data_IF_778256813821
#
_entry.id   IF_778256813821
#
_cell.length_a   1.000
_cell.length_b   1.000
_cell.length_c   1.000
_cell.angle_alpha   90.00
_cell.angle_beta   90.00
_cell.angle_gamma   90.00
#
_symmetry.space_group_name_H-M   'P 1'
#
loop_
_entity.id
_entity.type
_entity.pdbx_description
1 polymer ?
#
# COMPACT_ATOMS: atom_id res chain seq x y z
N UNK A 1 -51.98 98.95 -81.37
CA UNK A 1 -52.29 99.83 -79.77
C UNK A 1 -53.39 98.94 -79.15
N UNK A 2 -53.08 98.47 -78.01
CA UNK A 2 -54.04 98.21 -76.89
C UNK A 2 -55.05 97.01 -77.44
N UNK A 3 -54.75 96.01 -76.85
CA UNK A 3 -55.69 95.30 -75.59
C UNK A 3 -55.23 93.58 -75.17
N UNK A 4 -54.38 93.62 -75.55
CA UNK A 4 -53.56 92.98 -74.20
C UNK A 4 -54.42 93.57 -72.71
N UNK A 5 -55.66 93.09 -72.40
CA UNK A 5 -55.95 92.39 -71.33
C UNK A 5 -57.12 91.48 -70.90
N UNK A 6 -57.06 90.41 -71.81
CA UNK A 6 -58.26 89.29 -71.87
C UNK A 6 -57.64 88.18 -72.29
N UNK A 7 -56.56 87.75 -72.46
CA UNK A 7 -55.48 86.15 -72.19
C UNK A 7 -54.56 86.40 -71.31
N UNK A 8 -54.42 86.75 -70.31
CA UNK A 8 -53.56 87.02 -68.96
C UNK A 8 -53.85 86.26 -67.87
N UNK A 9 -54.91 85.58 -68.22
CA UNK A 9 -56.08 84.92 -66.44
C UNK A 9 -56.19 83.72 -66.77
N UNK A 10 -55.82 82.77 -67.64
CA UNK A 10 -55.92 81.29 -67.81
C UNK A 10 -54.74 80.92 -67.67
N UNK A 11 -53.49 81.16 -67.70
CA UNK A 11 -52.31 80.52 -67.54
C UNK A 11 -51.62 80.72 -66.61
N UNK A 12 -52.28 80.55 -65.42
CA UNK A 12 -51.44 80.78 -64.20
C UNK A 12 -51.91 79.49 -63.33
N UNK A 13 -52.00 78.05 -64.00
CA UNK A 13 -52.42 77.09 -63.48
C UNK A 13 -50.70 76.70 -62.75
N UNK A 14 -50.23 77.56 -62.04
CA UNK A 14 -49.05 77.37 -61.50
C UNK A 14 -48.96 75.85 -60.49
N UNK A 15 -48.26 74.86 -60.40
CA UNK A 15 -48.41 73.94 -59.92
C UNK A 15 -48.29 73.66 -58.25
N UNK A 16 -49.69 74.51 -58.01
CA UNK A 16 -49.32 74.58 -56.65
C UNK A 16 -49.37 73.32 -56.33
N UNK A 17 -48.17 72.39 -55.81
CA UNK A 17 -48.12 71.64 -54.58
C UNK A 17 -48.58 71.70 -53.38
N UNK A 18 -49.94 71.14 -53.27
CA UNK A 18 -50.47 71.84 -52.08
C UNK A 18 -50.20 70.49 -50.95
N UNK A 19 -49.14 71.46 -50.43
CA UNK A 19 -48.58 70.82 -49.02
C UNK A 19 -49.95 71.20 -48.16
N UNK A 20 -50.45 70.43 -47.43
CA UNK A 20 -51.50 70.60 -46.66
C UNK A 20 -51.40 70.81 -45.09
N UNK A 21 -51.21 71.88 -44.61
CA UNK A 21 -50.82 72.49 -42.97
C UNK A 21 -52.34 72.74 -42.28
N UNK A 22 -52.44 72.14 -41.72
CA UNK A 22 -53.20 72.82 -40.39
C UNK A 22 -52.75 73.26 -39.46
N UNK A 23 -53.25 74.18 -38.20
CA UNK A 23 -52.49 74.86 -37.87
C UNK A 23 -51.09 75.19 -37.84
N UNK A 24 -50.52 75.05 -38.59
CA UNK A 24 -49.16 75.21 -39.07
C UNK A 24 -49.35 76.28 -40.33
N UNK A 25 -48.65 77.42 -39.90
CA UNK A 25 -48.21 78.11 -41.70
C UNK A 25 -46.89 77.74 -42.76
N UNK A 26 -46.42 76.95 -42.09
CA UNK A 26 -44.84 76.33 -42.50
C UNK A 26 -44.66 74.78 -42.50
N UNK A 27 -45.91 74.43 -43.12
CA UNK A 27 -45.69 72.54 -43.27
C UNK A 27 -44.11 72.19 -43.84
N UNK A 28 -43.97 70.99 -43.10
CA UNK A 28 -42.42 70.29 -42.89
C UNK A 28 -42.37 68.97 -44.21
N UNK A 29 -43.92 68.83 -44.24
CA UNK A 29 -44.01 67.16 -45.16
C UNK A 29 -45.51 68.22 -46.22
N UNK A 30 -45.54 66.75 -47.42
CA UNK A 30 -46.88 66.91 -47.61
C UNK A 30 -48.40 66.90 -47.06
N UNK A 31 -48.19 66.57 -45.70
CA UNK A 31 -49.10 66.74 -44.86
C UNK A 31 -48.38 67.25 -43.38
N UNK A 32 -49.11 68.34 -42.95
CA UNK A 32 -48.63 68.22 -41.49
C UNK A 32 -49.76 69.23 -40.78
N UNK A 33 -50.14 68.49 -39.56
CA UNK A 33 -50.99 68.59 -39.05
C UNK A 33 -50.17 69.54 -37.26
N UNK A 34 -49.99 70.76 -36.62
CA UNK A 34 -49.26 71.19 -35.83
C UNK A 34 -50.65 71.42 -34.44
N UNK A 35 -50.58 70.26 -33.44
CA UNK A 35 -51.42 70.03 -32.41
C UNK A 35 -51.49 71.45 -31.52
N UNK A 36 -50.64 72.30 -31.43
CA UNK A 36 -50.35 73.28 -30.54
C UNK A 36 -50.97 74.41 -31.55
N UNK A 37 -50.32 74.67 -32.30
CA UNK A 37 -50.26 75.70 -33.11
C UNK A 37 -48.78 76.59 -32.91
N UNK A 38 -47.63 75.68 -32.68
CA UNK A 38 -46.84 76.81 -31.78
C UNK A 38 -45.78 76.73 -32.70
N UNK A 39 -45.60 76.15 -34.06
CA UNK A 39 -44.50 75.91 -35.14
C UNK A 39 -44.31 77.60 -35.70
N UNK A 40 -43.27 77.54 -36.00
CA UNK A 40 -42.50 78.87 -36.60
C UNK A 40 -42.69 79.20 -37.69
N UNK A 41 -43.19 80.47 -38.07
CA UNK A 41 -43.54 80.62 -39.47
C UNK A 41 -42.32 80.39 -40.55
N UNK A 42 -41.54 80.44 -40.30
CA UNK A 42 -40.67 79.87 -40.94
C UNK A 42 -39.41 79.12 -40.46
N UNK A 43 -38.66 77.94 -41.53
CA UNK A 43 -37.66 77.10 -40.75
C UNK A 43 -37.90 76.09 -40.63
N UNK A 44 -37.11 74.80 -39.94
CA UNK A 44 -37.58 74.04 -39.44
C UNK A 44 -38.14 74.36 -38.19
N UNK A 45 -39.43 73.97 -37.53
CA UNK A 45 -39.72 73.39 -35.75
C UNK A 45 -38.73 73.04 -34.75
N UNK A 46 -38.86 73.34 -33.70
CA UNK A 46 -38.09 73.43 -32.46
C UNK A 46 -38.23 71.69 -32.10
N UNK A 47 -37.31 70.96 -31.33
CA UNK A 47 -38.06 69.36 -30.91
C UNK A 47 -39.42 69.80 -30.17
N UNK A 48 -39.06 70.55 -29.08
CA UNK A 48 -40.64 70.69 -28.28
C UNK A 48 -41.42 70.69 -29.08
N UNK A 49 -41.89 71.84 -30.14
CA UNK A 49 -42.87 72.12 -31.17
C UNK A 49 -43.20 70.82 -31.87
N UNK A 50 -42.37 70.00 -32.27
CA UNK A 50 -42.40 68.89 -32.85
C UNK A 50 -42.98 67.80 -31.84
N UNK A 51 -42.80 67.99 -30.97
CA UNK A 51 -43.67 66.93 -30.25
C UNK A 51 -44.86 66.44 -30.34
N UNK A 52 -45.84 67.95 -30.76
CA UNK A 52 -47.07 68.34 -30.48
C UNK A 52 -47.22 67.62 -32.54
N UNK A 53 -46.81 67.84 -33.12
CA UNK A 53 -46.85 67.55 -34.87
C UNK A 53 -46.87 66.28 -35.59
N UNK A 54 -47.84 65.37 -36.41
CA UNK A 54 -48.63 64.77 -37.32
C UNK A 54 -48.01 65.39 -38.48
N UNK A 55 -46.87 64.83 -38.75
CA UNK A 55 -46.50 65.03 -40.44
C UNK A 55 -46.36 63.73 -41.21
N UNK A 56 -46.78 63.97 -42.44
CA UNK A 56 -46.66 63.01 -43.51
C UNK A 56 -45.66 63.55 -44.81
N UNK A 57 -44.65 63.01 -45.00
CA UNK A 57 -43.85 63.24 -46.26
C UNK A 57 -43.91 62.35 -47.39
N UNK A 58 -43.47 63.06 -48.68
CA UNK A 58 -43.99 62.74 -49.93
C UNK A 58 -43.34 61.53 -50.63
N UNK A 59 -42.47 61.36 -49.70
CA UNK A 59 -42.15 59.55 -49.88
C UNK A 59 -43.35 58.22 -49.14
N UNK A 60 -43.89 58.89 -47.89
CA UNK A 60 -44.74 58.58 -47.33
C UNK A 60 -44.71 57.99 -45.62
N UNK A 61 -43.46 58.44 -45.08
CA UNK A 61 -43.12 58.35 -43.98
C UNK A 61 -44.13 59.48 -42.94
N UNK A 62 -44.50 58.81 -42.21
CA UNK A 62 -45.24 59.37 -41.28
C UNK A 62 -44.85 59.51 -39.88
N UNK A 63 -44.75 60.81 -39.29
CA UNK A 63 -43.89 61.14 -38.28
C UNK A 63 -45.16 62.01 -37.10
N UNK A 64 -44.73 61.16 -35.85
CA UNK A 64 -45.74 61.80 -35.10
C UNK A 64 -44.83 62.13 -33.82
N UNK A 65 -44.38 63.46 -33.36
CA UNK A 65 -43.73 64.25 -32.54
C UNK A 65 -42.49 64.28 -33.28
N UNK A 66 -42.72 64.31 -35.02
CA UNK A 66 -41.38 64.73 -35.58
C UNK A 66 -41.33 64.91 -36.80
N UNK A 67 -40.87 65.98 -37.61
CA UNK A 67 -41.11 66.54 -39.38
C UNK A 67 -39.94 65.30 -39.73
N UNK A 68 -38.89 64.72 -39.62
CA UNK A 68 -38.08 63.95 -39.98
C UNK A 68 -38.44 62.50 -39.75
N UNK A 69 -39.57 62.06 -40.40
CA UNK A 69 -39.51 60.24 -40.26
C UNK A 69 -38.57 59.70 -40.84
N UNK A 70 -37.48 58.78 -40.46
CA UNK A 70 -36.90 58.20 -40.83
C UNK A 70 -37.30 56.80 -41.56
N UNK A 71 -38.20 56.13 -40.73
CA UNK A 71 -38.89 54.67 -41.18
C UNK A 71 -40.73 55.35 -41.62
N UNK A 72 -41.29 54.25 -42.65
CA UNK A 72 -42.65 54.18 -42.38
C UNK A 72 -43.47 54.93 -41.56
N UNK A 73 -43.21 54.74 -39.99
CA UNK A 73 -44.03 55.29 -39.18
C UNK A 73 -43.25 55.81 -38.36
N UNK A 74 -42.38 56.53 -37.77
CA UNK A 74 -41.90 57.18 -36.66
C UNK A 74 -41.99 58.13 -35.62
N UNK A 75 -42.28 57.36 -34.32
CA UNK A 75 -43.09 57.78 -32.91
C UNK A 75 -41.87 58.29 -32.27
N UNK A 76 -41.98 59.75 -32.51
CA UNK A 76 -41.33 60.15 -30.71
C UNK A 76 -42.00 60.82 -29.85
N UNK A 77 -41.57 60.35 -28.53
CA UNK A 77 -42.07 61.04 -27.27
C UNK A 77 -41.27 61.63 -26.22
N UNK A 78 -41.36 62.53 -25.37
CA UNK A 78 -40.41 62.79 -24.55
C UNK A 78 -40.87 62.52 -23.45
N UNK A 79 -42.02 61.15 -23.35
CA UNK A 79 -41.79 60.48 -21.85
C UNK A 79 -41.97 58.76 -22.57
N UNK A 80 -41.59 58.32 -21.28
CA UNK A 80 -41.91 56.95 -22.05
C UNK A 80 -42.93 56.29 -22.15
N UNK A 81 -43.08 55.27 -23.02
CA UNK A 81 -44.48 54.67 -23.89
C UNK A 81 -45.02 55.63 -24.47
N UNK A 82 -44.51 55.97 -25.73
CA UNK A 82 -44.59 56.17 -27.40
C UNK A 82 -45.74 55.98 -27.82
N UNK A 83 -45.90 54.42 -27.79
CA UNK A 83 -47.12 53.74 -28.56
C UNK A 83 -48.00 52.85 -27.67
N UNK A 84 -48.97 53.15 -27.51
CA UNK A 84 -50.06 52.59 -27.30
C UNK A 84 -50.82 51.56 -27.76
N UNK A 85 -50.64 49.92 -27.83
CA UNK A 85 -51.90 48.96 -29.04
C UNK A 85 -52.62 48.67 -28.13
N UNK A 86 -53.97 48.73 -28.02
CA UNK A 86 -54.57 48.23 -27.40
C UNK A 86 -56.12 46.91 -28.18
N UNK A 87 -55.53 45.54 -28.35
CA UNK A 87 -56.34 45.23 -29.00
C UNK A 87 -57.79 44.29 -27.93
N UNK A 88 -57.18 43.96 -26.93
CA UNK A 88 -57.76 42.97 -26.16
C UNK A 88 -56.90 41.88 -25.12
N UNK A 89 -56.06 41.63 -25.85
CA UNK A 89 -54.67 40.51 -25.38
C UNK A 89 -53.79 41.14 -24.87
N UNK A 90 -53.26 42.86 -25.31
CA UNK A 90 -52.26 43.15 -24.08
C UNK A 90 -51.79 42.84 -22.63
N UNK A 91 -51.05 42.45 -22.02
CA UNK A 91 -51.22 42.24 -20.66
C UNK A 91 -49.43 42.28 -20.25
N UNK A 92 -49.70 42.23 -18.62
CA UNK A 92 -48.35 42.42 -18.04
C UNK A 92 -47.45 41.30 -18.56
N UNK A 93 -45.86 41.66 -18.70
CA UNK A 93 -44.69 40.55 -19.34
C UNK A 93 -45.19 40.13 -21.10
N UNK A 94 -46.11 41.05 -21.74
CA UNK A 94 -46.39 40.19 -22.67
C UNK A 94 -45.70 41.23 -24.18
N UNK A 95 -45.02 41.00 -24.79
CA UNK A 95 -44.47 41.11 -25.71
C UNK A 95 -45.43 41.18 -26.89
N UNK A 96 -45.27 42.64 -27.93
CA UNK A 96 -45.50 42.60 -29.27
C UNK A 96 -45.08 41.70 -30.41
N UNK A 97 -45.56 40.77 -31.06
CA UNK A 97 -45.11 39.81 -32.37
C UNK A 97 -45.76 40.08 -33.43
N UNK A 98 -45.11 39.61 -34.29
CA UNK A 98 -45.72 39.44 -35.69
C UNK A 98 -45.74 38.38 -36.18
N UNK A 99 -46.95 37.44 -36.99
CA UNK A 99 -47.02 36.69 -37.50
C UNK A 99 -46.12 36.75 -39.33
N UNK A 100 -46.17 35.59 -40.16
CA UNK A 100 -45.79 35.29 -41.24
C UNK A 100 -46.40 36.32 -42.36
N UNK A 101 -47.48 36.67 -41.84
CA UNK A 101 -47.89 38.13 -42.80
C UNK A 101 -47.89 39.76 -42.22
N UNK A 102 -46.88 39.93 -41.45
CA UNK A 102 -46.49 41.18 -40.77
C UNK A 102 -47.68 41.42 -39.49
N UNK A 103 -48.77 40.63 -39.39
CA UNK A 103 -49.73 41.11 -38.24
C UNK A 103 -49.09 41.16 -36.99
N UNK A 104 -49.37 42.19 -36.45
CA UNK A 104 -48.85 42.17 -34.83
C UNK A 104 -49.49 41.88 -34.04
N UNK A 105 -49.38 41.27 -33.05
CA UNK A 105 -50.25 40.72 -32.11
C UNK A 105 -49.56 40.46 -30.27
N UNK A 106 -50.33 41.03 -29.21
CA UNK A 106 -49.72 40.48 -27.62
C UNK A 106 -49.69 39.14 -27.85
N UNK A 107 -48.44 38.78 -27.22
CA UNK A 107 -48.08 37.36 -26.93
C UNK A 107 -46.97 37.14 -25.33
N UNK A 108 -47.36 36.25 -24.92
CA UNK A 108 -46.39 35.77 -23.49
C UNK A 108 -44.96 35.86 -24.66
N UNK A 109 -44.27 36.64 -23.27
CA UNK A 109 -42.83 36.29 -23.78
C UNK A 109 -42.10 34.87 -23.59
N UNK A 110 -41.55 34.95 -24.68
CA UNK A 110 -40.64 33.30 -24.69
C UNK A 110 -39.75 33.15 -24.09
N UNK A 111 -40.11 31.88 -23.32
CA UNK A 111 -39.32 31.42 -22.53
C UNK A 111 -38.29 31.24 -22.90
N UNK A 112 -37.10 31.74 -22.59
CA UNK A 112 -35.67 31.32 -23.61
C UNK A 112 -35.54 30.27 -23.23
N UNK A 113 -36.03 29.15 -23.85
CA UNK A 113 -35.19 27.67 -23.88
C UNK A 113 -33.51 27.40 -23.52
N UNK A 114 -33.69 27.54 -22.13
CA UNK A 114 -32.28 27.57 -21.72
C UNK A 114 -31.25 26.23 -22.24
N UNK A 115 -30.44 26.28 -23.20
CA UNK A 115 -29.47 24.96 -23.05
C UNK A 115 -28.22 25.01 -23.13
N UNK A 116 -28.22 25.29 -21.49
CA UNK A 116 -27.01 25.02 -20.66
C UNK A 116 -27.42 24.31 -19.29
N UNK A 117 -26.77 23.38 -19.14
CA UNK A 117 -27.35 22.32 -17.62
C UNK A 117 -26.92 23.41 -16.63
N UNK A 118 -26.49 24.66 -16.30
CA UNK A 118 -26.40 25.52 -15.42
C UNK A 118 -26.01 26.71 -16.11
N UNK A 119 -26.00 27.94 -15.57
CA UNK A 119 -26.30 29.15 -16.55
C UNK A 119 -26.26 30.21 -15.04
N UNK A 120 -26.37 30.18 -14.12
CA UNK A 120 -26.00 30.31 -12.67
C UNK A 120 -25.69 29.60 -11.19
N UNK A 121 -25.05 30.11 -9.97
CA UNK A 121 -25.05 29.43 -8.86
C UNK A 121 -26.70 28.93 -8.80
N UNK A 122 -27.37 28.22 -7.66
CA UNK A 122 -28.34 28.03 -7.32
C UNK A 122 -28.56 26.16 -6.94
N UNK A 123 -29.92 26.45 -6.62
CA UNK A 123 -30.46 25.01 -5.75
C UNK A 123 -31.17 24.51 -6.88
N UNK A 124 -31.24 23.07 -7.18
CA UNK A 124 -31.82 22.27 -7.60
C UNK A 124 -33.20 21.88 -6.74
N UNK A 125 -34.48 22.49 -7.50
CA UNK A 125 -35.39 21.94 -7.25
C UNK A 125 -36.44 20.81 -7.25
N UNK A 126 -35.46 20.03 -7.83
CA UNK A 126 -35.82 18.90 -8.70
C UNK A 126 -34.98 18.03 -9.48
N UNK A 127 -35.16 16.77 -9.40
CA UNK A 127 -33.95 15.93 -10.53
C UNK A 127 -33.34 16.37 -11.22
N UNK A 128 -32.23 16.22 -12.36
CA UNK A 128 -32.02 16.40 -13.57
C UNK A 128 -31.74 15.23 -14.09
N UNK A 129 -31.92 14.58 -15.64
CA UNK A 129 -31.27 13.83 -16.12
C UNK A 129 -30.60 14.46 -17.24
N UNK A 130 -29.56 14.27 -17.79
CA UNK A 130 -28.88 14.61 -18.75
C UNK A 130 -28.51 13.03 -19.85
N UNK A 131 -29.48 13.49 -21.01
CA UNK A 131 -29.66 12.24 -21.94
C UNK A 131 -28.77 12.48 -23.30
N UNK A 132 -27.18 11.97 -23.16
CA UNK A 132 -26.33 12.15 -24.10
C UNK A 132 -26.62 11.23 -25.61
N UNK A 133 -27.56 10.36 -25.72
CA UNK A 133 -27.19 9.76 -26.82
C UNK A 133 -26.42 8.95 -27.56
N UNK A 134 -25.68 9.68 -28.79
CA UNK A 134 -24.01 8.87 -29.00
C UNK A 134 -23.24 10.12 -28.59
N UNK A 135 -23.56 11.07 -28.16
CA UNK A 135 -22.82 12.41 -27.58
C UNK A 135 -22.22 11.84 -26.19
N UNK A 136 -20.77 13.09 -26.06
CA UNK A 136 -20.19 13.40 -24.80
C UNK A 136 -20.58 14.30 -23.87
N UNK A 137 -20.29 14.43 -22.74
CA UNK A 137 -20.00 15.47 -21.65
C UNK A 137 -18.92 15.69 -21.13
N UNK A 138 -18.23 16.64 -21.72
CA UNK A 138 -16.72 16.43 -21.06
C UNK A 138 -16.76 17.74 -20.17
N UNK A 139 -15.95 17.62 -18.84
CA UNK A 139 -14.97 18.50 -18.29
C UNK A 139 -13.68 19.08 -18.65
N UNK A 140 -13.67 19.91 -19.26
CA UNK A 140 -11.85 20.71 -19.62
C UNK A 140 -11.80 21.53 -18.83
N UNK A 141 -10.72 21.42 -18.14
CA UNK A 141 -10.47 22.44 -17.26
C UNK A 141 -9.04 23.28 -17.59
N UNK A 142 -8.47 24.70 -18.16
CA UNK A 142 -7.78 24.88 -18.13
C UNK A 142 -6.70 25.50 -17.69
N UNK A 143 -7.03 25.41 -16.17
CA UNK A 143 -6.65 25.43 -14.83
C UNK A 143 -5.11 25.01 -15.18
N UNK A 144 -3.97 25.87 -14.62
CA UNK A 144 -2.81 26.10 -14.49
C UNK A 144 -2.12 26.06 -13.27
N UNK A 145 -3.07 25.83 -11.93
CA UNK A 145 -2.85 25.69 -10.74
C UNK A 145 -4.27 25.52 -10.18
N UNK A 146 -4.30 25.26 -8.91
CA UNK A 146 -5.53 24.48 -7.90
C UNK A 146 -5.21 22.73 -8.29
N UNK A 147 -5.96 22.65 -7.22
CA UNK A 147 -6.44 21.22 -6.99
C UNK A 147 -8.12 21.19 -6.45
N UNK A 148 -8.28 20.30 -7.47
CA UNK A 148 -10.65 20.40 -6.94
C UNK A 148 -10.77 21.16 -8.53
N UNK A 149 -10.45 20.73 -9.98
CA UNK A 149 -10.94 21.41 -10.75
C UNK A 149 -12.69 20.74 -11.01
N UNK A 150 -12.68 19.76 -10.83
CA UNK A 150 -14.04 18.74 -10.91
C UNK A 150 -14.52 18.37 -9.44
N UNK A 151 -15.54 18.24 -9.06
CA UNK A 151 -15.66 18.30 -7.66
C UNK A 151 -17.14 17.48 -7.36
N UNK A 152 -17.69 16.62 -6.76
CA UNK A 152 -19.03 15.81 -6.45
C UNK A 152 -18.23 16.35 -4.64
N UNK A 153 -19.51 16.96 -3.72
CA UNK A 153 -19.57 17.02 -2.37
C UNK A 153 -17.67 17.32 -2.18
N UNK A 154 -17.07 18.53 -2.41
CA UNK A 154 -15.65 18.83 -2.04
C UNK A 154 -14.65 17.76 -2.55
N UNK A 155 -14.19 17.30 -0.72
CA UNK A 155 -13.21 16.08 -1.47
C UNK A 155 -13.85 14.55 -1.45
N UNK A 156 -15.45 14.36 -1.60
CA UNK A 156 -16.13 12.81 -2.00
C UNK A 156 -15.44 12.21 -2.87
N UNK A 157 -15.67 13.23 -4.38
CA UNK A 157 -15.13 12.92 -5.59
C UNK A 157 -14.25 14.07 -5.77
N UNK A 158 -13.30 14.50 -6.43
CA UNK A 158 -12.07 15.72 -6.62
C UNK A 158 -11.85 14.72 -7.80
N UNK A 159 -11.43 15.66 -9.13
CA UNK A 159 -10.58 15.43 -9.83
C UNK A 159 -9.75 16.93 -10.04
N UNK A 160 -8.41 16.43 -9.94
CA UNK A 160 -7.31 17.47 -10.41
C UNK A 160 -6.80 17.88 -11.70
N UNK A 161 -7.33 18.69 -12.49
CA UNK A 161 -6.88 18.76 -13.99
C UNK A 161 -5.66 19.32 -14.20
N UNK A 162 -4.94 20.07 -13.30
CA UNK A 162 -3.54 20.47 -13.15
C UNK A 162 -2.69 19.12 -13.39
N UNK A 163 -2.54 18.34 -12.36
CA UNK A 163 -2.19 17.08 -12.45
C UNK A 163 -2.38 15.40 -12.57
N UNK A 164 -3.78 15.69 -13.53
CA UNK A 164 -4.16 14.20 -13.75
C UNK A 164 -4.57 13.42 -12.95
N UNK A 165 -5.05 13.91 -11.89
CA UNK A 165 -5.38 12.63 -10.72
C UNK A 165 -6.91 13.05 -10.30
N UNK A 166 -7.07 11.91 -9.47
CA UNK A 166 -8.37 11.61 -9.09
C UNK A 166 -8.00 11.37 -7.35
N UNK A 167 -8.89 12.27 -6.85
CA UNK A 167 -8.74 12.16 -5.28
C UNK A 167 -10.24 11.55 -4.69
N UNK A 168 -10.08 10.31 -3.85
CA UNK A 168 -11.45 10.24 -3.00
C UNK A 168 -11.42 10.27 -1.65
N UNK A 169 -12.03 11.44 -1.01
CA UNK A 169 -11.44 11.75 0.75
C UNK A 169 -10.38 12.89 0.41
N UNK A 170 -10.22 13.60 -0.77
CA UNK A 170 -9.44 14.52 -0.85
C UNK A 170 -9.56 15.48 -1.89
N UNK A 171 -9.01 16.29 -1.84
CA UNK A 171 -9.13 17.61 -2.99
C UNK A 171 -7.44 17.80 -3.01
N UNK A 172 -6.87 17.34 -2.73
CA UNK A 172 -4.92 17.78 -3.01
C UNK A 172 -4.48 15.97 -3.46
N UNK A 173 -5.04 15.48 -4.50
CA UNK A 173 -4.38 14.05 -4.50
C UNK A 173 -2.69 14.14 -5.35
N UNK A 174 -2.09 13.12 -4.35
CA UNK A 174 -0.91 13.33 -4.49
C UNK A 174 -0.43 12.07 -5.28
N UNK A 175 -1.18 11.11 -5.82
CA UNK A 175 -0.69 10.17 -6.99
C UNK A 175 -2.18 9.92 -7.79
N UNK A 176 -1.97 9.26 -8.58
CA UNK A 176 -3.28 9.02 -9.93
C UNK A 176 -4.68 8.63 -9.20
N UNK A 177 -4.47 7.85 -8.41
CA UNK A 177 -5.47 7.66 -7.14
C UNK A 177 -5.64 8.20 -6.11
N UNK A 178 -5.41 8.86 -5.35
CA UNK A 178 -5.39 9.12 -4.00
C UNK A 178 -6.69 8.84 -2.86
N UNK A 179 -6.76 7.96 -2.23
CA UNK A 179 -7.90 7.95 -0.79
C UNK A 179 -7.99 8.43 0.60
N UNK A 180 -7.02 9.75 0.35
CA UNK A 180 -7.02 10.54 1.26
C UNK A 180 -6.15 9.84 2.56
N UNK A 181 -5.81 10.79 3.66
CA UNK A 181 -5.17 10.68 4.93
C UNK A 181 -6.37 9.59 5.97
N UNK A 182 -7.46 9.31 6.19
CA UNK A 182 -8.11 8.84 6.80
C UNK A 182 -7.54 7.30 7.34
N UNK A 183 -7.61 6.51 7.62
CA UNK A 183 -7.34 5.02 8.59
C UNK A 183 -8.84 4.20 8.18
N UNK A 184 -8.63 3.07 7.87
CA UNK A 184 -9.36 1.79 7.78
C UNK A 184 -9.75 1.37 6.22
N UNK A 185 -10.94 0.53 6.44
CA UNK A 185 -11.09 0.17 4.96
C UNK A 185 -11.04 0.86 3.87
N UNK A 186 -10.68 0.90 2.78
CA UNK A 186 -10.12 1.64 1.62
C UNK A 186 -10.93 1.58 0.35
N UNK A 187 -10.74 0.57 -0.16
CA UNK A 187 -11.22 0.02 -1.42
C UNK A 187 -11.84 -1.58 -1.18
N UNK A 188 -13.45 -1.82 -1.17
CA UNK A 188 -13.57 -2.89 -1.00
C UNK A 188 -13.89 -3.32 -3.04
N UNK A 189 -13.40 -4.76 -2.82
CA UNK A 189 -13.32 -5.91 -3.76
C UNK A 189 -14.47 -6.46 -3.78
N UNK A 190 -15.08 -6.84 -2.88
CA UNK A 190 -16.58 -7.22 -2.64
C UNK A 190 -16.85 -6.87 -1.38
N UNK A 191 -18.24 -6.57 -0.74
CA UNK A 191 -19.31 -6.98 0.30
C UNK A 191 -20.19 -7.65 0.03
N UNK A 192 -20.71 -8.06 1.63
CA UNK A 192 -21.88 -9.19 1.68
C UNK A 192 -22.89 -7.68 1.69
N UNK A 193 -24.12 -7.98 1.34
CA UNK A 193 -25.56 -7.35 1.45
C UNK A 193 -25.11 -6.50 2.97
N UNK A 194 -25.25 -7.13 3.70
CA UNK A 194 -25.20 -7.09 5.22
C UNK A 194 -24.33 -6.13 5.31
N UNK A 195 -22.64 -5.91 4.91
CA UNK A 195 -21.99 -5.43 5.37
C UNK A 195 -21.03 -5.40 6.28
N UNK A 196 -21.20 -7.37 6.88
CA UNK A 196 -20.50 -8.11 7.50
C UNK A 196 -19.74 -8.70 7.48
N UNK A 197 -19.34 -8.62 5.81
CA UNK A 197 -18.25 -9.08 5.19
C UNK A 197 -17.41 -8.48 3.68
N UNK A 198 -16.52 -8.08 4.42
CA UNK A 198 -16.01 -6.85 3.76
C UNK A 198 -14.69 -7.81 3.44
N UNK A 199 -14.58 -7.57 1.73
CA UNK A 199 -13.11 -8.00 1.07
C UNK A 199 -12.25 -7.06 0.62
N UNK A 200 -11.21 -6.17 0.91
CA UNK A 200 -9.94 -5.64 0.20
C UNK A 200 -9.25 -5.03 0.80
N UNK A 201 -9.04 -3.40 0.63
CA UNK A 201 -7.94 -3.17 1.14
C UNK A 201 -8.13 -2.01 1.73
N UNK A 202 -7.23 -1.57 3.05
CA UNK A 202 -7.49 -0.73 4.03
C UNK A 202 -5.82 -0.16 4.30
N UNK A 203 -5.76 0.89 5.30
CA UNK A 203 -4.51 1.20 5.84
C UNK A 203 -4.61 1.61 7.48
N UNK A 204 -3.53 1.42 8.00
CA UNK A 204 -3.70 2.09 9.29
C UNK A 204 -2.59 2.87 9.31
N UNK A 205 -2.41 3.79 10.58
CA UNK A 205 -0.90 4.56 10.58
C UNK A 205 0.03 4.04 10.49
N UNK A 206 1.05 4.00 8.72
CA UNK A 206 2.10 3.13 8.67
C UNK A 206 1.81 1.36 7.97
N UNK A 207 0.98 0.97 8.04
CA UNK A 207 0.11 -0.82 7.70
C UNK A 207 -0.76 -0.79 6.66
N UNK A 208 -0.46 -1.41 5.44
CA UNK A 208 -0.89 -1.55 5.01
C UNK A 208 -2.11 -3.15 5.55
N UNK A 209 -3.39 -2.94 4.63
CA UNK A 209 -4.10 -4.01 5.47
C UNK A 209 -4.97 -4.82 4.60
N UNK A 210 -4.75 -5.96 4.55
CA UNK A 210 -5.81 -6.76 4.01
C UNK A 210 -6.78 -7.62 4.52
N UNK A 211 -7.76 -7.13 3.74
CA UNK A 211 -9.25 -7.85 4.58
C UNK A 211 -9.96 -8.92 3.94
N UNK A 212 -10.45 -10.05 4.37
CA UNK A 212 -11.27 -11.08 3.93
C UNK A 212 -11.92 -11.61 5.31
N UNK A 213 -12.76 -11.21 4.78
CA UNK A 213 -14.12 -12.03 6.09
C UNK A 213 -14.57 -10.90 6.87
N UNK A 214 -14.13 -9.89 7.08
CA UNK A 214 -14.09 -8.88 7.90
C UNK A 214 -15.42 -7.82 7.90
N UNK A 215 -15.97 -8.35 9.33
CA UNK A 215 -17.32 -7.25 9.56
C UNK A 215 -16.81 -5.68 9.56
N UNK A 216 -18.19 -4.90 9.73
CA UNK A 216 -18.02 -3.21 9.85
C UNK A 216 -16.70 -2.67 10.47
N UNK A 217 -16.37 -3.54 11.99
CA UNK A 217 -15.50 -2.65 12.83
C UNK A 217 -14.28 -4.17 13.20
N UNK A 218 -13.82 -5.06 12.41
CA UNK A 218 -13.37 -6.09 12.37
C UNK A 218 -11.84 -5.79 12.00
N UNK A 219 -11.12 -6.51 12.64
CA UNK A 219 -9.34 -6.00 11.93
C UNK A 219 -9.54 -7.00 10.77
N UNK A 220 -8.06 -6.63 10.21
CA UNK A 220 -7.81 -7.13 9.13
C UNK A 220 -7.36 -8.23 9.14
N UNK A 221 -6.84 -9.19 8.31
CA UNK A 221 -6.70 -10.80 8.24
C UNK A 221 -5.21 -10.84 8.37
N UNK A 222 -4.56 -9.57 7.43
CA UNK A 222 -2.85 -9.62 7.16
C UNK A 222 -2.62 -8.10 6.55
N UNK A 223 -1.75 -8.24 7.28
CA UNK A 223 -0.83 -6.74 7.78
C UNK A 223 0.49 -7.00 7.30
N UNK A 224 0.62 -5.36 6.73
CA UNK A 224 2.29 -5.62 6.14
C UNK A 224 2.51 -4.14 6.55
N UNK A 225 3.46 -3.81 7.57
CA UNK A 225 4.12 -2.62 7.98
C UNK A 225 5.00 -1.95 7.78
N UNK A 226 5.53 -0.69 7.88
CA UNK A 226 6.62 0.19 7.50
C UNK A 226 8.14 -0.37 7.63
N UNK A 227 8.04 -1.03 8.71
CA UNK A 227 9.17 -1.82 8.98
C UNK A 227 9.72 -2.74 8.10
N UNK A 228 8.30 -3.61 7.57
CA UNK A 228 8.62 -4.87 6.35
C UNK A 228 8.11 -5.92 7.32
N UNK A 229 7.37 -5.51 8.12
CA UNK A 229 6.88 -6.89 8.91
C UNK A 229 5.95 -7.38 8.68
N UNK A 230 5.61 -9.00 7.88
CA UNK A 230 3.97 -9.38 7.56
C UNK A 230 3.27 -10.04 8.94
N UNK A 231 2.48 -9.71 9.40
CA UNK A 231 1.16 -10.24 10.08
C UNK A 231 0.14 -10.84 9.58
N UNK A 232 -0.11 -12.29 10.17
CA UNK A 232 -1.47 -12.85 9.77
C UNK A 232 -2.20 -13.27 10.55
N UNK A 233 -3.38 -12.71 10.87
CA UNK A 233 -4.20 -13.13 12.28
C UNK A 233 -3.48 -11.84 13.53
N UNK A 234 -2.35 -11.33 13.07
CA UNK A 234 -2.72 -9.83 14.05
C UNK A 234 -2.62 -8.35 13.26
N UNK A 235 -2.18 -7.50 13.41
CA UNK A 235 -2.31 -6.27 13.13
C UNK A 235 -0.89 -5.29 13.63
N UNK A 236 -0.02 -5.63 14.63
CA UNK A 236 1.15 -5.74 15.13
C UNK A 236 2.49 -6.44 15.43
N UNK A 237 2.43 -7.04 14.43
CA UNK A 237 3.83 -8.21 14.40
C UNK A 237 4.99 -7.65 14.79
N UNK A 238 5.53 -8.44 16.03
CA UNK A 238 7.20 -8.11 16.63
C UNK A 238 8.39 -8.90 15.64
N UNK A 239 7.70 -9.72 14.74
CA UNK A 239 8.84 -10.49 14.26
C UNK A 239 8.84 -10.27 12.67
N UNK A 240 9.35 -10.45 11.76
CA UNK A 240 9.38 -10.16 10.32
C UNK A 240 8.29 -11.15 9.83
N UNK A 241 7.92 -12.27 10.33
CA UNK A 241 6.75 -12.64 9.81
C UNK A 241 6.26 -13.35 11.11
N UNK A 242 4.82 -12.90 12.03
CA UNK A 242 4.41 -12.90 12.79
C UNK A 242 3.03 -13.67 12.82
N UNK A 243 3.05 -14.85 12.77
CA UNK A 243 1.65 -15.88 12.44
C UNK A 243 0.81 -15.91 13.61
N UNK A 244 -0.17 -15.65 14.08
CA UNK A 244 -1.31 -16.09 15.22
C UNK A 244 -2.93 -16.79 14.57
N UNK A 245 -3.14 -17.91 15.45
CA UNK A 245 -4.07 -18.31 15.27
C UNK A 245 -4.82 -18.24 16.85
N UNK A 246 -6.08 -18.10 16.83
CA UNK A 246 -6.80 -18.33 18.38
C UNK A 246 -6.66 -20.03 18.26
N UNK A 247 -6.66 -20.80 17.61
CA UNK A 247 -6.76 -22.51 17.61
C UNK A 247 -4.93 -23.27 16.75
N UNK A 248 -4.51 -24.11 17.75
CA UNK A 248 -3.47 -24.94 17.23
C UNK A 248 -3.23 -25.03 15.64
N UNK A 249 -1.84 -24.75 15.37
CA UNK A 249 -1.71 -25.14 14.29
C UNK A 249 -1.63 -23.93 13.04
N UNK A 250 -1.21 -22.81 13.80
CA UNK A 250 -1.08 -21.36 12.94
C UNK A 250 -0.24 -21.99 11.51
N UNK A 251 0.91 -22.24 11.56
CA UNK A 251 1.59 -22.56 10.34
C UNK A 251 1.49 -24.01 9.76
N UNK A 252 1.57 -24.07 8.28
CA UNK A 252 1.41 -25.35 7.69
C UNK A 252 2.64 -24.92 6.47
N UNK A 253 3.93 -25.92 6.93
CA UNK A 253 4.71 -25.69 5.86
C UNK A 253 4.89 -27.64 4.97
N UNK A 254 4.47 -27.01 3.99
CA UNK A 254 4.05 -28.43 3.28
C UNK A 254 5.26 -28.55 1.68
N UNK A 255 6.22 -29.41 1.73
CA UNK A 255 7.33 -29.52 0.55
C UNK A 255 7.56 -30.73 0.04
N UNK A 256 6.61 -31.71 0.42
CA UNK A 256 6.80 -33.15 -0.02
C UNK A 256 7.46 -34.06 0.63
N UNK A 257 8.34 -33.40 1.74
CA UNK A 257 9.09 -34.23 2.97
C UNK A 257 8.66 -34.28 4.33
N UNK A 258 7.50 -33.48 4.54
CA UNK A 258 6.69 -33.31 6.48
C UNK A 258 6.10 -35.18 6.16
N UNK A 259 6.04 -35.19 7.56
CA UNK A 259 6.13 -36.58 7.78
C UNK A 259 5.50 -36.18 9.31
N UNK A 260 5.19 -37.97 9.86
CA UNK A 260 4.81 -38.03 11.14
C UNK A 260 6.45 -38.39 11.92
N UNK A 261 6.76 -37.43 13.49
CA UNK A 261 7.87 -37.09 13.84
C UNK A 261 9.08 -36.78 13.27
N UNK A 262 8.87 -35.94 12.33
CA UNK A 262 10.03 -35.01 11.79
C UNK A 262 10.20 -33.58 12.27
N UNK A 263 10.94 -32.69 11.93
CA UNK A 263 11.54 -31.65 12.74
C UNK A 263 11.73 -30.79 11.27
N UNK A 264 11.19 -29.28 10.91
CA UNK A 264 12.07 -28.50 9.99
C UNK A 264 13.52 -28.54 10.70
N UNK A 265 14.63 -28.82 10.13
CA UNK A 265 15.96 -28.52 10.10
C UNK A 265 16.17 -28.04 8.44
N UNK A 266 17.31 -26.95 8.92
CA UNK A 266 18.09 -25.91 8.05
C UNK A 266 19.13 -26.57 7.69
N UNK A 267 19.64 -26.66 6.09
CA UNK A 267 21.28 -27.04 5.40
C UNK A 267 21.70 -25.05 6.08
N UNK A 268 23.05 -25.76 5.66
CA UNK A 268 24.05 -24.23 5.56
C UNK A 268 23.63 -23.07 4.74
N UNK A 269 23.07 -22.98 4.04
CA UNK A 269 22.46 -21.61 3.31
C UNK A 269 20.83 -21.64 3.88
N UNK A 270 20.37 -22.03 4.72
CA UNK A 270 19.12 -21.66 5.31
C UNK A 270 17.60 -22.31 5.30
N UNK A 271 17.92 -23.25 4.06
CA UNK A 271 16.76 -23.94 3.24
C UNK A 271 16.56 -24.85 4.02
N UNK A 272 15.28 -24.32 4.74
CA UNK A 272 14.35 -25.40 5.41
C UNK A 272 14.09 -26.87 4.73
N UNK A 273 14.02 -28.19 5.46
CA UNK A 273 13.41 -29.39 4.78
C UNK A 273 12.92 -29.88 6.21
N UNK A 274 11.91 -30.79 5.99
CA UNK A 274 11.79 -32.05 7.21
C UNK A 274 12.04 -33.14 6.97
N UNK A 275 12.99 -33.46 8.30
CA UNK A 275 13.96 -34.71 8.62
C UNK A 275 13.02 -35.31 9.75
N UNK A 276 13.82 -36.22 10.08
CA UNK A 276 13.92 -37.34 11.38
C UNK A 276 14.64 -36.80 12.21
N UNK A 277 14.45 -36.39 13.74
CA UNK A 277 15.44 -35.67 14.64
C UNK A 277 16.65 -36.54 14.76
N UNK A 278 17.68 -36.24 14.34
CA UNK A 278 19.06 -36.64 14.28
C UNK A 278 19.67 -36.47 15.57
N UNK A 279 20.54 -37.30 16.58
CA UNK A 279 21.36 -36.90 18.17
C UNK A 279 22.75 -36.65 17.11
N UNK A 280 23.23 -35.21 17.27
CA UNK A 280 24.84 -35.23 16.92
C UNK A 280 25.71 -36.16 17.42
N UNK A 281 26.41 -36.86 16.53
CA UNK A 281 27.37 -38.04 17.18
C UNK A 281 28.29 -37.63 16.73
N UNK A 282 29.67 -37.68 17.55
CA UNK A 282 30.89 -37.78 17.32
C UNK A 282 31.60 -38.74 17.44
N UNK A 283 32.34 -39.70 16.36
CA UNK A 283 32.98 -41.06 16.81
C UNK A 283 34.82 -40.25 16.57
N UNK A 284 35.31 -40.84 17.87
CA UNK A 284 36.73 -41.03 18.01
C UNK A 284 37.05 -42.09 17.19
N UNK A 285 38.80 -41.78 17.38
CA UNK A 285 39.31 -42.63 16.31
C UNK A 285 40.51 -43.49 17.62
N UNK A 286 40.36 -44.47 17.05
CA UNK A 286 40.95 -45.45 18.33
C UNK A 286 42.73 -45.72 17.48
N UNK A 287 43.65 -45.91 18.44
CA UNK A 287 44.88 -45.86 18.35
C UNK A 287 45.86 -46.86 18.65
N UNK A 288 46.58 -47.01 18.62
CA UNK A 288 47.92 -48.19 18.93
C UNK A 288 47.55 -48.96 20.82
N UNK A 289 47.22 -48.20 21.44
CA UNK A 289 47.10 -48.48 22.94
C UNK A 289 48.20 -48.21 23.79
N UNK A 290 48.25 -48.15 25.22
CA UNK A 290 49.32 -47.75 26.12
C UNK A 290 49.29 -49.08 26.89
N UNK A 291 50.54 -50.29 26.93
CA UNK A 291 51.00 -50.83 27.78
C UNK A 291 50.64 -50.51 29.11
N UNK A 292 49.91 -50.40 29.95
CA UNK A 292 49.81 -49.60 31.31
C UNK A 292 50.54 -50.59 32.40
N UNK A 293 51.85 -50.48 32.86
CA UNK A 293 52.17 -51.12 33.86
C UNK A 293 51.43 -51.79 35.17
N UNK A 294 51.45 -52.88 36.31
CA UNK A 294 50.75 -53.28 36.88
C UNK A 294 51.86 -53.04 38.11
N UNK A 295 51.66 -51.53 38.38
CA UNK A 295 51.92 -50.32 39.52
C UNK A 295 51.75 -49.00 39.51
N UNK A 296 51.55 -48.45 40.87
CA UNK A 296 50.64 -47.58 41.00
C UNK A 296 51.54 -46.24 39.85
N UNK A 297 51.05 -45.45 40.03
CA UNK A 297 51.96 -44.22 39.04
C UNK A 297 50.67 -43.17 39.33
N UNK A 298 51.05 -41.52 39.52
CA UNK A 298 50.08 -40.20 39.49
C UNK A 298 49.67 -40.10 37.78
N UNK A 299 50.40 -39.99 37.04
CA UNK A 299 50.12 -39.42 35.76
C UNK A 299 49.18 -40.08 34.77
N UNK A 300 48.87 -39.49 34.07
CA UNK A 300 48.03 -40.30 32.66
C UNK A 300 49.01 -40.07 31.66
N UNK A 301 48.87 -41.06 30.72
CA UNK A 301 49.54 -41.86 29.70
C UNK A 301 48.37 -41.24 28.08
N UNK A 302 49.05 -41.18 27.35
CA UNK A 302 48.18 -40.86 26.16
C UNK A 302 48.17 -42.47 25.06
N UNK A 303 46.92 -42.97 24.73
CA UNK A 303 46.96 -44.26 24.62
C UNK A 303 47.10 -44.47 22.81
N UNK A 304 47.10 -43.02 22.43
CA UNK A 304 47.18 -42.90 20.44
C UNK A 304 45.26 -42.47 20.26
N UNK A 305 44.50 -42.76 20.96
CA UNK A 305 43.11 -42.70 20.66
C UNK A 305 42.80 -41.36 20.77
N UNK A 306 41.83 -40.92 20.15
CA UNK A 306 41.07 -39.14 20.34
C UNK A 306 39.61 -39.33 19.89
N UNK A 307 38.94 -37.85 20.20
CA UNK A 307 37.79 -37.83 19.67
C UNK A 307 38.03 -36.26 19.05
N UNK A 308 37.24 -35.75 18.29
CA UNK A 308 37.41 -34.36 17.68
C UNK A 308 36.10 -33.88 18.19
N UNK A 309 35.65 -33.05 18.76
CA UNK A 309 33.90 -32.11 19.56
C UNK A 309 33.87 -31.01 18.78
N UNK A 310 33.13 -30.51 18.02
CA UNK A 310 32.31 -29.11 18.04
C UNK A 310 32.01 -28.43 19.23
N UNK A 311 32.18 -26.94 18.95
CA UNK A 311 31.63 -26.03 20.14
C UNK A 311 30.10 -26.70 20.91
N UNK A 312 30.27 -27.17 22.23
CA UNK A 312 29.40 -27.72 23.05
C UNK A 312 29.53 -28.75 23.86
N UNK A 313 28.72 -29.19 24.89
CA UNK A 313 28.29 -30.07 25.53
C UNK A 313 28.42 -31.64 24.97
N UNK A 314 29.16 -32.45 25.44
CA UNK A 314 28.94 -33.90 24.98
C UNK A 314 29.27 -35.16 25.73
N UNK A 315 29.08 -35.97 25.97
CA UNK A 315 28.72 -37.05 26.79
C UNK A 315 29.73 -37.78 26.15
N UNK A 316 30.89 -38.14 25.98
CA UNK A 316 31.33 -38.86 25.63
C UNK A 316 31.77 -40.66 26.22
N UNK A 317 31.41 -41.37 26.05
CA UNK A 317 31.49 -42.74 26.35
C UNK A 317 32.38 -43.85 25.39
N UNK A 318 32.81 -44.13 26.47
CA UNK A 318 34.43 -45.13 26.41
C UNK A 318 33.78 -46.92 26.62
N UNK A 319 34.73 -47.58 25.82
CA UNK A 319 34.12 -49.07 26.10
C UNK A 319 35.38 -49.05 25.62
N UNK A 320 36.21 -50.16 26.33
CA UNK A 320 37.39 -50.61 26.27
C UNK A 320 37.56 -52.07 26.48
N UNK A 321 37.97 -52.67 26.09
CA UNK A 321 39.09 -54.43 25.92
C UNK A 321 40.36 -54.16 26.79
N UNK A 322 40.14 -54.77 27.74
CA UNK A 322 41.14 -55.27 29.24
C UNK A 322 41.65 -56.32 29.30
N UNK A 323 42.67 -56.52 28.54
CA UNK A 323 43.41 -57.48 28.93
C UNK A 323 44.51 -57.56 29.68
N UNK A 324 45.17 -58.30 30.63
CA UNK A 324 45.82 -58.39 31.63
C UNK A 324 47.61 -59.29 30.95
N UNK A 325 48.62 -59.03 31.32
CA UNK A 325 49.51 -59.96 30.69
C UNK A 325 50.50 -59.98 31.88
N UNK A 326 51.09 -60.68 32.06
CA UNK A 326 52.42 -61.45 33.29
C UNK A 326 51.74 -62.14 34.13
N UNK A 327 52.03 -62.28 35.82
CA UNK A 327 51.31 -63.33 36.67
C UNK A 327 51.23 -62.21 37.66
N UNK A 328 49.90 -62.21 38.37
CA UNK A 328 49.70 -61.86 39.53
C UNK A 328 48.70 -62.30 40.37
N UNK A 329 49.23 -62.61 42.09
CA UNK A 329 48.13 -63.29 42.76
C UNK A 329 47.04 -63.16 43.09
N UNK A 330 46.36 -63.86 43.97
CA UNK A 330 45.01 -63.72 44.18
C UNK A 330 45.04 -62.17 45.15
N UNK A 331 45.67 -61.72 45.77
CA UNK A 331 45.91 -60.55 46.90
C UNK A 331 45.79 -59.37 46.20
N UNK A 332 46.41 -59.60 44.59
CA UNK A 332 47.02 -58.00 43.51
C UNK A 332 45.95 -57.38 42.89
N UNK A 333 45.88 -56.08 43.24
CA UNK A 333 44.42 -55.21 42.61
C UNK A 333 45.54 -54.04 41.90
N UNK A 334 44.92 -53.67 41.05
CA UNK A 334 44.44 -52.55 40.48
C UNK A 334 43.49 -51.48 39.82
N UNK A 335 43.37 -50.45 40.31
CA UNK A 335 42.31 -49.46 40.22
C UNK A 335 43.39 -48.61 38.89
N UNK A 336 42.52 -48.40 37.57
CA UNK A 336 42.84 -47.16 36.63
C UNK A 336 41.51 -46.73 36.18
N UNK A 337 42.45 -45.51 36.16
CA UNK A 337 41.72 -44.18 35.75
C UNK A 337 42.10 -43.75 34.28
N UNK A 338 41.03 -43.38 33.51
CA UNK A 338 40.68 -42.33 32.37
C UNK A 338 40.33 -41.37 31.93
N UNK A 339 40.42 -39.97 31.03
CA UNK A 339 40.09 -38.92 30.95
C UNK A 339 40.21 -38.56 29.65
N UNK A 340 40.10 -37.74 29.25
CA UNK A 340 40.60 -36.97 27.90
C UNK A 340 41.55 -35.57 28.47
N UNK A 341 42.55 -35.42 27.52
CA UNK A 341 43.56 -33.94 27.13
C UNK A 341 43.29 -33.27 25.49
N UNK A 342 43.35 -32.12 26.30
CA UNK A 342 43.38 -31.08 25.36
C UNK A 342 44.99 -30.67 24.39
N UNK A 343 45.78 -31.53 25.31
CA UNK A 343 47.31 -31.11 24.70
C UNK A 343 47.47 -31.94 23.74
N UNK A 344 48.46 -31.69 22.58
CA UNK A 344 48.96 -32.02 21.59
C UNK A 344 49.56 -33.44 21.65
N UNK A 345 49.40 -34.32 22.18
CA UNK A 345 49.95 -35.64 22.35
C UNK A 345 50.21 -36.45 21.30
N UNK A 346 51.61 -36.55 20.78
CA UNK A 346 51.64 -37.64 19.39
C UNK A 346 52.14 -38.94 19.69
N UNK A 347 52.84 -39.63 20.66
CA UNK A 347 53.42 -40.41 21.07
C UNK A 347 52.75 -41.04 22.04
N UNK A 348 52.59 -42.73 21.47
CA UNK A 348 52.12 -43.36 22.99
C UNK A 348 52.48 -43.46 23.87
N UNK A 349 51.78 -43.41 25.47
CA UNK A 349 52.78 -43.02 26.45
C UNK A 349 53.34 -41.91 26.96
N UNK A 350 53.23 -41.12 25.77
CA UNK A 350 53.50 -39.49 27.06
C UNK A 350 52.66 -39.23 27.76
N UNK A 351 53.08 -38.81 28.74
CA UNK A 351 52.02 -37.97 29.62
C UNK A 351 51.40 -36.89 29.28
N UNK A 352 50.02 -36.58 29.82
CA UNK A 352 49.66 -35.97 29.36
C UNK A 352 48.33 -35.48 31.24
N UNK A 353 47.59 -34.70 30.89
CA UNK A 353 47.06 -33.88 31.57
C UNK A 353 45.72 -33.82 31.43
N UNK A 354 44.78 -33.86 32.14
CA UNK A 354 43.35 -33.72 32.08
C UNK A 354 42.54 -32.87 31.35
N UNK A 355 41.82 -32.49 30.35
CA UNK A 355 41.67 -31.17 29.72
C UNK A 355 40.65 -30.25 30.36
N UNK A 356 40.19 -29.08 30.70
CA UNK A 356 40.04 -28.45 31.63
C UNK A 356 38.42 -28.03 31.07
N UNK A 357 38.24 -28.78 29.29
CA UNK A 357 37.04 -29.25 29.69
C UNK A 357 36.07 -30.21 29.74
N UNK A 358 37.05 -31.14 30.61
CA UNK A 358 36.28 -32.41 31.03
C UNK A 358 35.16 -31.65 32.41
N UNK A 359 34.54 -32.14 32.82
CA UNK A 359 33.34 -31.60 33.51
C UNK A 359 32.75 -32.36 34.72
N UNK A 360 31.68 -33.00 34.21
CA UNK A 360 31.37 -34.47 35.24
C UNK A 360 30.69 -35.14 34.58
N UNK A 361 30.76 -36.65 34.40
CA UNK A 361 31.81 -37.40 35.01
C UNK A 361 33.09 -37.11 34.66
N UNK A 362 33.90 -37.05 35.43
CA UNK A 362 35.66 -36.41 35.25
C UNK A 362 36.72 -37.58 34.74
N UNK A 363 36.16 -38.58 34.76
CA UNK A 363 36.86 -40.25 34.95
C UNK A 363 35.94 -41.10 34.70
N UNK A 364 36.39 -42.26 33.84
CA UNK A 364 36.00 -43.50 33.68
C UNK A 364 36.98 -44.09 34.38
N UNK A 365 36.64 -45.36 35.40
CA UNK A 365 37.35 -46.21 35.45
C UNK A 365 37.34 -47.65 36.02
N UNK A 366 38.21 -48.39 36.29
CA UNK A 366 37.82 -49.98 36.04
C UNK A 366 39.08 -50.21 37.39
N UNK A 367 38.63 -51.24 37.74
CA UNK A 367 39.26 -52.39 38.80
C UNK A 367 39.78 -53.76 38.16
N UNK A 368 41.01 -54.05 38.02
CA UNK A 368 41.53 -56.00 37.95
C UNK A 368 41.85 -56.14 39.11
N UNK A 369 41.61 -57.48 39.36
CA UNK A 369 42.27 -58.06 40.54
C UNK A 369 42.82 -59.60 39.88
N UNK A 370 43.55 -60.15 40.39
CA UNK A 370 44.21 -61.49 40.63
C UNK A 370 42.84 -62.33 40.98
N UNK A 371 43.24 -63.88 41.14
CA UNK A 371 44.63 -63.93 40.16
C UNK A 371 44.98 -64.15 38.59
N UNK A 372 45.73 -64.08 38.42
CA UNK A 372 45.79 -64.55 36.33
C UNK A 372 47.69 -64.97 36.68
N UNK A 373 47.79 -66.04 35.55
CA UNK A 373 48.87 -66.97 35.68
C UNK A 373 48.89 -66.74 33.95
N UNK A 374 48.93 -66.06 33.42
CA UNK A 374 49.06 -66.77 31.87
C UNK A 374 47.25 -67.36 31.21
N UNK A 375 46.91 -67.24 30.17
CA UNK A 375 45.86 -67.36 29.30
C UNK A 375 44.84 -65.91 28.44
N UNK A 376 43.88 -66.23 27.93
CA UNK A 376 43.32 -65.31 27.13
C UNK A 376 42.15 -64.92 28.20
N UNK A 377 42.29 -64.14 29.57
CA UNK A 377 41.27 -63.39 30.30
C UNK A 377 41.08 -61.58 30.04
N UNK A 378 39.51 -61.37 29.24
CA UNK A 378 39.24 -60.04 28.47
C UNK A 378 38.44 -59.83 29.75
N UNK A 379 37.88 -58.41 30.46
CA UNK A 379 36.99 -57.64 30.73
C UNK A 379 36.70 -56.32 29.74
N UNK A 380 35.84 -55.91 29.62
CA UNK A 380 35.48 -54.62 28.85
C UNK A 380 34.86 -53.80 30.07
N UNK A 381 35.55 -52.61 29.81
CA UNK A 381 35.33 -51.71 30.92
C UNK A 381 34.40 -50.56 30.29
N UNK A 382 33.69 -50.08 30.70
CA UNK A 382 32.50 -49.22 29.76
C UNK A 382 32.29 -47.54 31.00
N UNK A 383 32.78 -46.42 31.21
CA UNK A 383 31.90 -45.31 31.06
C UNK A 383 31.77 -43.94 30.08
N UNK A 384 31.20 -43.52 30.95
CA UNK A 384 31.06 -41.33 30.01
C UNK A 384 31.78 -40.48 30.76
N UNK A 385 32.49 -39.62 30.17
CA UNK A 385 32.78 -38.38 30.62
C UNK A 385 32.57 -37.53 29.68
N UNK A 386 32.02 -36.43 30.88
CA UNK A 386 31.47 -35.27 30.09
C UNK A 386 32.27 -33.95 29.64
N UNK A 387 32.61 -33.75 28.63
CA UNK A 387 32.87 -32.53 27.75
C UNK A 387 32.49 -31.51 27.84
N UNK A 388 33.11 -30.25 27.71
CA UNK A 388 32.88 -29.14 27.28
C UNK A 388 33.31 -28.29 26.33
N UNK A 389 33.37 -27.85 24.85
CA UNK A 389 33.84 -27.56 24.17
C UNK A 389 33.43 -25.95 24.42
N UNK A 390 33.91 -25.07 25.19
CA UNK A 390 33.51 -23.74 25.45
C UNK A 390 34.62 -22.78 24.38
N UNK A 391 34.97 -23.20 23.57
CA UNK A 391 35.69 -22.60 21.73
C UNK A 391 34.64 -22.38 20.96
N UNK A 392 35.19 -21.59 19.76
CA UNK A 392 34.29 -21.38 18.78
C UNK A 392 34.53 -22.01 18.03
N UNK A 393 35.50 -23.25 18.23
CA UNK A 393 36.15 -23.82 17.38
C UNK A 393 35.90 -25.29 17.44
N UNK A 394 35.97 -26.63 16.28
CA UNK A 394 35.99 -27.74 17.13
C UNK A 394 37.58 -27.99 17.68
N UNK A 395 37.48 -28.94 18.76
CA UNK A 395 38.99 -29.49 19.78
C UNK A 395 38.92 -31.09 19.55
N UNK A 396 40.21 -31.47 19.16
CA UNK A 396 40.45 -33.15 19.58
C UNK A 396 40.89 -32.96 20.77
N UNK A 397 40.41 -34.15 21.55
CA UNK A 397 40.26 -34.53 22.85
C UNK A 397 41.12 -35.97 22.81
N UNK A 398 42.27 -35.71 23.29
CA UNK A 398 42.97 -37.43 23.15
C UNK A 398 43.09 -37.71 24.61
N UNK A 399 42.33 -39.16 25.03
CA UNK A 399 42.34 -40.34 24.98
C UNK A 399 43.42 -40.49 26.63
N UNK A 400 43.61 -40.29 27.79
CA UNK A 400 44.84 -40.57 28.39
C UNK A 400 44.26 -41.67 29.63
N UNK A 401 44.89 -42.30 29.97
CA UNK A 401 44.99 -43.57 30.76
C UNK A 401 45.84 -43.63 32.13
N UNK A 402 46.15 -43.63 33.11
CA UNK A 402 46.60 -43.69 34.71
C UNK A 402 46.21 -43.74 35.50
N UNK A 403 46.96 -42.94 36.52
CA UNK A 403 46.22 -42.12 37.83
C UNK A 403 45.78 -43.66 38.44
N UNK A 404 46.53 -44.62 38.77
CA UNK A 404 46.85 -46.04 39.01
C UNK A 404 46.87 -45.97 40.62
N UNK A 405 46.28 -46.79 41.07
CA UNK A 405 45.99 -47.39 42.53
C UNK A 405 46.58 -48.79 42.58
N UNK A 406 47.31 -49.42 43.06
CA UNK A 406 47.60 -51.07 43.23
C UNK A 406 48.31 -51.20 44.54
N UNK A 407 47.79 -52.75 44.82
CA UNK A 407 48.02 -53.43 45.78
C UNK A 407 49.91 -53.57 46.14
N UNK A 408 50.58 -53.31 44.53
CA UNK A 408 51.91 -53.33 44.75
C UNK A 408 52.39 -53.28 42.95
N UNK A 409 53.78 -52.98 43.19
CA UNK A 409 54.22 -53.45 41.89
C UNK A 409 54.27 -54.96 41.51
N UNK A 410 53.73 -55.60 40.67
CA UNK A 410 54.06 -56.91 40.26
C UNK A 410 54.90 -56.68 38.64
N UNK A 411 56.00 -57.19 38.75
CA UNK A 411 57.08 -57.32 37.76
C UNK A 411 56.77 -57.62 36.67
N UNK A 412 56.37 -56.90 35.57
CA UNK A 412 56.34 -58.01 34.30
C UNK A 412 54.91 -57.48 33.99
N UNK A 413 54.14 -57.40 34.63
CA UNK A 413 52.30 -57.82 34.58
C UNK A 413 52.46 -56.08 33.89
N UNK A 414 50.64 -55.91 33.33
CA UNK A 414 50.49 -54.88 33.14
C UNK A 414 49.11 -55.12 32.06
N UNK A 415 48.45 -53.87 32.13
CA UNK A 415 47.01 -53.79 30.66
C UNK A 415 48.14 -54.09 29.64
N UNK A 416 47.65 -54.36 28.60
CA UNK A 416 48.09 -54.73 27.49
C UNK A 416 47.18 -53.82 26.23
N UNK A 417 48.09 -52.41 25.94
CA UNK A 417 46.85 -52.12 24.38
C UNK A 417 45.92 -51.24 25.08
N UNK A 418 45.87 -50.58 26.04
CA UNK A 418 44.49 -50.06 26.38
C UNK A 418 44.28 -48.87 25.74
N UNK A 419 42.81 -48.96 25.22
CA UNK A 419 42.36 -47.80 24.52
C UNK A 419 43.11 -47.78 22.70
N UNK A 420 43.51 -49.05 22.53
CA UNK A 420 43.77 -49.70 20.98
C UNK A 420 42.86 -49.61 20.03
N UNK A 421 43.05 -50.26 19.10
CA UNK A 421 42.20 -51.04 18.17
C UNK A 421 41.18 -52.00 17.95
N UNK A 422 41.13 -52.40 19.62
CA UNK A 422 40.77 -53.51 19.40
C UNK A 422 38.50 -53.43 18.94
N UNK A 423 38.34 -54.40 18.60
CA UNK A 423 36.65 -54.74 18.34
C UNK A 423 35.70 -53.65 19.14
N UNK A 424 35.98 -54.37 20.44
CA UNK A 424 34.97 -54.16 21.66
C UNK A 424 35.06 -52.57 21.84
N UNK A 425 36.41 -52.13 21.48
CA UNK A 425 36.79 -50.62 21.62
C UNK A 425 35.95 -49.59 21.15
N UNK A 426 35.74 -48.65 21.73
CA UNK A 426 34.42 -47.69 21.39
C UNK A 426 35.05 -46.22 22.23
N UNK A 427 34.86 -45.33 21.09
CA UNK A 427 35.10 -43.87 21.36
C UNK A 427 34.06 -43.55 20.76
N UNK A 428 32.88 -42.69 21.20
CA UNK A 428 32.07 -41.73 20.70
C UNK A 428 31.21 -41.02 21.67
N UNK A 429 31.01 -39.97 21.04
CA UNK A 429 29.91 -38.92 21.56
C UNK A 429 28.71 -38.62 21.35
N UNK A 430 27.60 -38.25 22.00
CA UNK A 430 26.56 -37.76 22.25
C UNK A 430 26.66 -36.18 22.68
N UNK A 431 26.32 -35.40 21.53
CA UNK A 431 25.74 -34.17 21.66
C UNK A 431 24.55 -33.50 22.90
N UNK A 432 24.97 -33.28 24.08
CA UNK A 432 23.62 -32.78 25.59
C UNK A 432 23.12 -31.51 25.26
N UNK A 433 22.45 -30.94 25.85
CA UNK A 433 21.99 -29.65 25.72
C UNK A 433 22.49 -28.67 27.35
#
# INVERSE_FOLDING_TARGET
MKKIIILSGILFSNLVFSQVGINTPNPQGSFHVDGAKDNVSTGVPTIVQQSNDFTVLSNGNVGVGTVTPSNKLDIRSTTNGALKIVDGTQGNAKVLTSDANGVATWKDLPVSANTNIYNSNGTLTGSRTVSQGTSSLAFTSTATTGTNHFSVDGSTFSVDAVTNRVGIGTTTPRNMLDLGTGNGKKLALWNSTAGDDFYGLGNAANVLQLFAGAPAAGDPLMTLNKNGRVGIGTTAPTNVLDIRSTTNGALRIADGTQGANKILTSDANGVATWQRAASNVAVGTLGGGYDVPFSQFSDFRYTGSSITLPPGRWMVTISLLIFPSGNFTVNDWMFVRSTFSEMNLTTIGQTGVQSPDVIRPTLMSFQIAGPYNGGQKYNVATGTIQINNTSGAAKTYRYIVGNTQASGTVTGAKLTGVGGSWSENAIYAVAVN
#
